data_IF_047539650050
#
_entry.id   IF_047539650050
#
_cell.length_a   1.000
_cell.length_b   1.000
_cell.length_c   1.000
_cell.angle_alpha   90.00
_cell.angle_beta   90.00
_cell.angle_gamma   90.00
#
_symmetry.space_group_name_H-M   'P 1'
#
loop_
_entity.id
_entity.type
_entity.pdbx_description
1 polymer ?
#
# COMPACT_ATOMS: atom_id res chain seq x y z
N UNK A 1 31.15 22.77 -13.57
CA UNK A 1 30.65 22.88 -13.15
C UNK A 1 29.51 22.40 -13.11
N UNK A 2 28.80 20.50 -13.34
CA UNK A 2 27.36 20.31 -13.95
C UNK A 2 26.28 21.05 -12.43
N UNK A 3 25.64 22.27 -12.96
CA UNK A 3 24.60 22.33 -11.19
C UNK A 3 23.61 20.90 -11.06
N UNK A 4 23.54 20.14 -10.36
CA UNK A 4 23.21 18.96 -9.61
C UNK A 4 21.86 19.77 -9.63
N UNK A 5 20.52 19.45 -9.97
CA UNK A 5 19.12 20.01 -9.38
C UNK A 5 19.17 18.86 -8.00
N UNK A 6 18.91 19.21 -7.11
CA UNK A 6 18.49 18.19 -5.88
C UNK A 6 16.89 18.19 -6.35
N UNK A 7 16.60 17.05 -6.57
CA UNK A 7 15.08 17.01 -6.21
C UNK A 7 14.38 16.01 -4.75
N UNK A 8 13.29 16.93 -4.52
CA UNK A 8 12.28 16.04 -3.51
C UNK A 8 11.44 15.33 -3.94
N UNK A 9 10.91 14.06 -4.33
CA UNK A 9 10.07 13.58 -4.66
C UNK A 9 8.92 13.18 -3.42
N UNK A 10 7.53 13.64 -3.50
CA UNK A 10 6.79 13.32 -2.88
C UNK A 10 5.49 12.29 -2.91
N UNK A 11 4.94 11.12 -2.48
CA UNK A 11 4.04 10.64 -2.84
C UNK A 11 2.81 11.06 -0.94
N UNK A 12 1.64 11.77 -1.36
CA UNK A 12 0.95 12.16 -0.84
C UNK A 12 -0.05 10.95 -0.55
N UNK A 13 0.16 10.02 -0.11
CA UNK A 13 -0.63 9.16 1.15
C UNK A 13 -1.75 9.36 1.64
N UNK A 14 -2.73 8.31 1.26
CA UNK A 14 -3.67 8.68 2.62
C UNK A 14 -3.50 8.80 4.40
N UNK A 15 -2.71 7.61 4.60
CA UNK A 15 -2.27 7.33 6.07
C UNK A 15 -0.87 7.67 6.02
N UNK A 16 -0.18 7.81 4.83
CA UNK A 16 1.56 8.61 5.34
C UNK A 16 1.78 9.79 3.87
N UNK A 17 2.64 10.20 4.12
CA UNK A 17 3.19 11.14 3.67
C UNK A 17 4.88 10.37 3.26
N UNK A 18 5.41 10.18 2.13
CA UNK A 18 7.01 9.68 1.82
C UNK A 18 7.33 10.25 1.09
N UNK A 19 8.50 10.97 1.27
CA UNK A 19 9.54 11.64 0.86
C UNK A 19 11.05 11.21 0.30
N UNK A 20 11.69 11.52 -0.88
CA UNK A 20 12.94 10.79 -1.14
C UNK A 20 13.55 11.52 -1.68
N UNK A 21 14.64 12.32 -1.46
CA UNK A 21 15.83 13.11 -2.49
C UNK A 21 16.44 12.62 -3.52
N UNK A 22 17.16 13.14 -4.23
CA UNK A 22 17.56 12.04 -5.58
C UNK A 22 18.91 11.85 -5.32
N UNK A 23 19.61 12.00 -4.21
CA UNK A 23 21.02 11.59 -3.53
C UNK A 23 20.80 10.13 -2.96
N UNK A 24 19.41 9.86 -2.32
CA UNK A 24 18.90 8.56 -2.00
C UNK A 24 18.26 8.08 -0.82
N UNK A 25 18.20 9.71 0.36
CA UNK A 25 17.61 9.39 1.55
C UNK A 25 16.10 9.27 1.26
N UNK A 26 15.51 8.81 2.35
CA UNK A 26 14.03 8.45 2.13
C UNK A 26 13.72 8.42 3.71
N UNK A 27 11.88 9.31 3.92
CA UNK A 27 11.39 9.14 4.82
C UNK A 27 9.94 9.04 4.91
N UNK A 28 9.47 8.52 5.63
CA UNK A 28 7.95 8.31 5.88
C UNK A 28 7.91 8.84 7.25
N UNK A 29 6.27 9.59 7.09
CA UNK A 29 6.07 10.47 8.24
C UNK A 29 4.16 9.67 8.22
N UNK A 30 3.48 9.37 9.28
CA UNK A 30 2.44 8.91 9.41
C UNK A 30 1.63 10.20 9.66
N UNK A 31 0.65 10.01 8.73
CA UNK A 31 -0.45 11.16 8.47
C UNK A 31 -1.54 10.59 7.97
N UNK A 32 -2.72 11.06 8.64
CA UNK A 32 -4.06 10.19 8.00
C UNK A 32 -4.70 11.32 7.78
N UNK A 33 -4.42 11.88 6.90
CA UNK A 33 -5.28 13.32 6.14
C UNK A 33 -6.46 13.26 5.77
N UNK A 34 -7.84 12.31 5.94
CA UNK A 34 -8.88 12.24 6.39
C UNK A 34 -9.48 12.84 7.42
N UNK A 35 -8.31 12.95 8.64
CA UNK A 35 -8.75 13.42 10.11
C UNK A 35 -8.89 14.81 10.20
N UNK A 36 -7.19 15.26 9.31
CA UNK A 36 -6.78 16.56 9.88
C UNK A 36 -5.98 16.91 8.42
N UNK A 37 -7.05 16.93 7.39
CA UNK A 37 -6.16 17.54 6.02
C UNK A 37 -5.69 19.05 6.16
N UNK A 38 -6.14 19.79 6.90
CA UNK A 38 -5.44 21.01 7.13
C UNK A 38 -3.97 21.50 7.42
N UNK A 39 -3.93 19.85 8.48
CA UNK A 39 -2.40 19.83 8.55
C UNK A 39 -1.30 19.48 7.53
N UNK A 40 -1.81 19.32 6.30
CA UNK A 40 -0.69 18.24 5.23
C UNK A 40 0.61 19.70 5.23
N UNK A 41 0.12 20.97 5.53
CA UNK A 41 1.40 21.80 4.99
C UNK A 41 2.33 21.82 5.91
N UNK A 42 1.85 21.42 6.74
CA UNK A 42 2.56 21.93 8.71
C UNK A 42 3.61 20.10 8.73
N UNK A 43 2.62 19.45 7.93
CA UNK A 43 3.24 17.90 8.31
C UNK A 43 4.30 18.03 7.24
N UNK A 44 4.29 18.14 6.09
CA UNK A 44 4.81 18.73 5.01
C UNK A 44 6.60 19.13 5.26
N UNK A 45 6.15 20.57 6.03
CA UNK A 45 7.28 21.33 6.32
C UNK A 45 8.05 20.70 7.71
N UNK A 46 7.45 20.04 8.51
CA UNK A 46 8.08 18.74 9.55
C UNK A 46 9.29 17.88 9.31
N UNK A 47 9.26 17.20 7.76
CA UNK A 47 9.74 16.41 6.95
C UNK A 47 11.25 16.73 7.02
N UNK A 48 12.36 15.73 7.75
CA UNK A 48 13.92 15.52 8.38
C UNK A 48 14.44 15.75 7.29
N UNK A 49 14.22 15.13 5.84
CA UNK A 49 15.03 15.36 5.09
C UNK A 49 14.95 16.73 4.38
N UNK A 50 14.27 17.66 4.66
CA UNK A 50 14.29 19.12 4.32
C UNK A 50 15.57 20.03 5.43
N UNK A 51 15.96 19.45 6.30
CA UNK A 51 16.68 20.35 7.22
C UNK A 51 18.82 20.35 6.68
N UNK A 52 18.20 19.44 5.90
CA UNK A 52 19.55 19.41 4.63
C UNK A 52 19.78 19.55 3.51
N UNK A 53 17.88 19.25 2.71
CA UNK A 53 18.04 19.03 1.43
C UNK A 53 17.43 21.01 0.89
N UNK A 54 18.12 21.32 0.58
CA UNK A 54 17.22 22.44 -0.53
C UNK A 54 17.13 21.84 -2.04
N UNK A 55 15.60 21.90 -2.00
CA UNK A 55 15.12 20.94 -3.15
C UNK A 55 15.26 22.32 -4.82
N UNK A 56 15.64 22.01 -5.77
CA UNK A 56 15.92 22.82 -6.83
C UNK A 56 14.20 22.50 -7.78
N UNK A 57 13.99 21.30 -6.99
CA UNK A 57 12.56 20.53 -7.74
C UNK A 57 11.82 19.85 -6.85
N UNK A 58 10.53 20.16 -7.33
CA UNK A 58 9.66 19.19 -6.29
C UNK A 58 8.58 18.19 -7.29
N UNK A 59 8.94 16.67 -7.13
CA UNK A 59 7.94 15.36 -7.53
C UNK A 59 6.94 14.93 -6.89
N UNK A 60 5.69 15.01 -7.49
CA UNK A 60 4.50 15.37 -6.64
C UNK A 60 4.09 13.86 -7.56
N UNK A 61 3.45 13.22 -6.62
CA UNK A 61 2.32 11.94 -6.62
C UNK A 61 1.55 11.93 -5.75
N UNK A 62 0.55 11.04 -5.76
CA UNK A 62 -0.77 10.76 -4.57
C UNK A 62 -1.52 10.06 -5.25
N UNK A 63 -1.89 9.42 -3.65
CA UNK A 63 -3.09 8.68 -3.16
C UNK A 63 -3.94 8.68 -2.39
N UNK A 64 -4.14 10.19 -1.65
CA UNK A 64 -4.58 10.79 -0.88
C UNK A 64 -6.53 11.42 -1.75
N UNK A 65 -5.76 11.66 -2.84
CA UNK A 65 -7.01 12.37 -3.47
C UNK A 65 -8.66 11.76 -3.27
N UNK A 66 -8.79 10.40 -2.97
CA UNK A 66 -9.91 10.01 -2.88
C UNK A 66 -9.97 9.55 -1.41
N UNK A 67 -9.50 9.98 -0.25
CA UNK A 67 -9.40 10.28 0.74
C UNK A 67 -11.03 11.09 1.78
N UNK A 68 -11.73 10.19 2.50
CA UNK A 68 -12.90 10.85 2.53
C UNK A 68 -13.48 12.31 3.16
N UNK A 69 -12.22 12.86 3.35
CA UNK A 69 -12.62 14.33 3.48
C UNK A 69 -12.74 14.90 2.23
N UNK A 70 -12.79 14.24 1.38
CA UNK A 70 -12.49 15.41 -0.36
C UNK A 70 -14.34 14.67 -0.83
N UNK A 71 -15.00 15.71 -1.21
CA UNK A 71 -16.46 15.38 -1.70
C UNK A 71 -15.91 14.67 -3.17
N UNK A 72 -14.95 15.02 -3.90
CA UNK A 72 -14.24 14.44 -5.08
C UNK A 72 -13.09 14.50 -5.15
N UNK A 73 -12.69 13.30 -6.29
CA UNK A 73 -10.81 13.10 -6.47
C UNK A 73 -10.47 14.36 -6.73
N UNK A 74 -11.54 15.19 -7.71
CA UNK A 74 -10.75 16.41 -8.07
C UNK A 74 -10.49 17.26 -7.09
N UNK A 75 -11.35 17.68 -6.35
CA UNK A 75 -11.01 18.48 -5.15
C UNK A 75 -9.91 17.61 -4.19
N UNK A 76 -9.29 16.45 -3.76
CA UNK A 76 -8.77 15.89 -3.58
C UNK A 76 -7.20 16.18 -4.15
N UNK A 77 -7.13 16.15 -5.90
CA UNK A 77 -6.05 16.33 -5.86
C UNK A 77 -5.88 18.11 -6.16
N UNK A 78 -6.94 18.92 -6.20
CA UNK A 78 -6.29 20.52 -5.63
C UNK A 78 -5.89 20.87 -4.90
N UNK A 79 -6.39 20.19 -3.54
CA UNK A 79 -6.15 20.28 -2.21
C UNK A 79 -4.65 20.11 -1.80
N UNK A 80 -4.23 18.63 -2.41
CA UNK A 80 -3.29 18.17 -1.88
C UNK A 80 -2.37 19.18 -3.29
N UNK A 81 -1.70 19.45 -4.67
CA UNK A 81 -1.23 20.03 -5.12
C UNK A 81 -1.02 21.99 -4.46
N UNK A 82 -2.39 22.35 -4.19
CA UNK A 82 -2.45 23.80 -3.88
C UNK A 82 -1.53 23.54 -2.09
N UNK A 83 -1.66 22.52 -1.19
CA UNK A 83 -1.16 22.37 -0.03
C UNK A 83 1.06 22.30 -0.06
N UNK A 84 0.87 21.50 -1.12
CA UNK A 84 2.30 21.34 -1.66
C UNK A 84 2.78 22.43 -2.32
N UNK A 85 2.27 23.26 -3.16
CA UNK A 85 2.54 24.26 -4.06
C UNK A 85 2.95 25.27 -2.81
N UNK A 86 2.05 25.85 -1.79
CA UNK A 86 1.98 26.23 -0.37
C UNK A 86 3.64 26.24 0.44
N UNK A 87 3.71 24.90 0.13
CA UNK A 87 4.92 24.89 1.40
C UNK A 87 6.76 25.30 0.76
N UNK A 88 6.18 25.35 -0.72
CA UNK A 88 7.40 24.99 -1.69
C UNK A 88 7.21 26.42 -3.30
N UNK A 89 7.22 27.56 -2.58
CA UNK A 89 6.35 28.85 -3.46
C UNK A 89 7.42 29.27 -4.29
N UNK A 90 8.30 29.09 -4.09
CA UNK A 90 9.65 29.45 -5.14
C UNK A 90 10.33 28.41 -6.23
N UNK A 91 9.68 26.90 -5.82
CA UNK A 91 10.63 25.45 -6.17
C UNK A 91 9.41 25.35 -7.39
N UNK A 92 10.13 24.71 -8.38
CA UNK A 92 8.74 24.44 -9.52
C UNK A 92 8.26 22.64 -8.73
N UNK A 93 6.83 22.65 -8.74
CA UNK A 93 6.32 21.66 -8.57
C UNK A 93 5.48 20.79 -10.31
N UNK A 94 6.16 19.57 -9.84
CA UNK A 94 6.16 18.58 -11.15
C UNK A 94 4.97 17.83 -10.63
N UNK A 95 3.29 17.54 -11.23
CA UNK A 95 2.89 16.20 -11.18
C UNK A 95 3.08 14.95 -11.63
N UNK A 96 2.90 14.18 -11.82
CA UNK A 96 3.15 12.55 -12.18
C UNK A 96 1.68 12.20 -12.42
N UNK A 97 1.86 11.93 -13.66
CA UNK A 97 0.46 11.60 -15.09
C UNK A 97 0.42 9.91 -14.95
N UNK A 98 -0.40 9.12 -14.55
CA UNK A 98 -0.59 7.91 -15.13
C UNK A 98 -0.31 7.71 -16.83
N UNK A 99 -0.24 8.72 -17.56
CA UNK A 99 0.02 8.74 -18.83
C UNK A 99 1.38 9.01 -19.25
N UNK A 100 2.49 8.42 -17.52
CA UNK A 100 3.77 8.82 -17.55
C UNK A 100 4.47 9.87 -17.79
N UNK A 101 4.33 10.83 -17.89
CA UNK A 101 4.72 12.04 -18.02
C UNK A 101 4.43 12.84 -16.56
N UNK A 102 5.32 13.91 -16.66
CA UNK A 102 5.04 14.80 -15.23
C UNK A 102 4.33 15.80 -16.44
N UNK A 103 3.32 16.84 -15.82
CA UNK A 103 2.82 18.21 -15.82
C UNK A 103 3.23 19.22 -14.79
N UNK A 104 2.65 20.37 -14.66
CA UNK A 104 2.94 21.28 -14.03
C UNK A 104 1.65 20.98 -12.73
N UNK A 105 1.97 21.94 -11.78
CA UNK A 105 0.89 22.00 -10.83
C UNK A 105 -0.19 23.07 -11.38
N UNK A 106 -0.01 23.43 -12.30
CA UNK A 106 -1.37 24.10 -13.09
C UNK A 106 -2.08 23.13 -14.10
N UNK A 107 -1.79 22.76 -14.74
CA UNK A 107 -2.22 21.64 -15.66
C UNK A 107 -2.60 20.39 -14.84
N UNK A 108 -2.10 20.28 -13.48
CA UNK A 108 -2.53 19.02 -12.63
C UNK A 108 -4.11 19.21 -12.30
N UNK A 109 -4.91 20.25 -12.07
CA UNK A 109 -6.15 20.89 -12.12
C UNK A 109 -6.86 20.93 -12.65
N UNK A 110 -6.63 20.33 -14.02
CA UNK A 110 -7.52 20.25 -15.00
C UNK A 110 -7.05 18.77 -15.52
N UNK A 111 -5.73 17.77 -15.67
CA UNK A 111 -5.74 16.81 -15.38
C UNK A 111 -5.87 15.79 -14.28
N UNK A 112 -6.74 16.19 -13.38
CA UNK A 112 -7.23 15.54 -12.27
C UNK A 112 -7.32 14.02 -12.34
N UNK A 113 -8.10 13.82 -13.54
CA UNK A 113 -7.96 12.18 -13.93
C UNK A 113 -6.85 11.12 -13.59
N UNK A 114 -5.77 12.40 -14.48
CA UNK A 114 -4.55 11.63 -14.93
C UNK A 114 -3.37 11.78 -13.84
N UNK A 115 -3.48 12.70 -12.80
CA UNK A 115 -2.83 12.88 -11.38
C UNK A 115 -3.50 11.95 -10.26
N UNK A 116 -4.59 11.47 -10.47
CA UNK A 116 -4.98 10.56 -9.36
C UNK A 116 -4.34 9.42 -9.67
N UNK A 117 -3.96 8.89 -8.32
CA UNK A 117 -3.54 7.55 -8.00
C UNK A 117 -2.43 7.21 -8.80
N UNK A 118 -1.55 8.18 -9.00
CA UNK A 118 -0.48 7.91 -10.15
C UNK A 118 0.84 7.27 -9.38
N UNK A 119 0.98 7.15 -8.31
CA UNK A 119 2.19 6.91 -7.34
C UNK A 119 2.23 5.06 -8.04
N UNK A 120 1.58 4.36 -8.13
CA UNK A 120 1.78 2.79 -9.08
C UNK A 120 2.25 3.15 -10.25
N UNK A 121 1.97 4.06 -11.30
CA UNK A 121 2.56 4.34 -12.20
C UNK A 121 4.09 4.62 -12.22
N UNK A 122 4.46 5.57 -11.58
CA UNK A 122 5.48 6.11 -11.45
C UNK A 122 6.57 4.81 -10.93
N UNK A 123 6.17 3.88 -9.94
CA UNK A 123 7.15 2.84 -9.22
C UNK A 123 7.08 1.87 -10.18
N UNK A 124 6.40 1.23 -11.50
CA UNK A 124 6.50 0.86 -12.33
C UNK A 124 7.20 1.09 -13.89
N UNK A 125 6.37 2.58 -13.67
CA UNK A 125 8.05 3.37 -14.71
C UNK A 125 9.05 3.35 -14.36
N UNK A 126 9.45 3.36 -13.28
CA UNK A 126 10.77 3.25 -12.69
C UNK A 126 11.06 1.87 -12.92
N UNK A 127 10.85 0.97 -12.47
CA UNK A 127 11.01 -0.58 -11.99
C UNK A 127 11.00 -1.33 -13.56
N UNK A 128 10.17 -0.60 -14.23
CA UNK A 128 10.36 -1.36 -15.40
C UNK A 128 11.26 -1.36 -16.25
N UNK A 129 12.26 -0.20 -16.35
CA UNK A 129 14.00 -0.29 -16.18
C UNK A 129 15.04 -1.62 -16.49
N UNK A 130 14.68 -2.10 -15.30
CA UNK A 130 15.20 -3.03 -14.70
C UNK A 130 15.27 -4.82 -15.89
N UNK A 131 13.96 -4.36 -16.61
CA UNK A 131 13.41 -5.43 -17.40
C UNK A 131 12.87 -4.65 -19.08
N UNK A 132 14.46 -3.99 -19.60
CA UNK A 132 14.05 -3.57 -20.43
C UNK A 132 13.88 -4.04 -21.68
N UNK A 133 13.72 -5.43 -21.68
CA UNK A 133 12.89 -6.55 -22.87
C UNK A 133 11.98 -7.90 -22.63
N UNK A 134 10.50 -7.92 -23.01
CA UNK A 134 10.27 -8.56 -22.95
C UNK A 134 9.32 -8.54 -21.73
N UNK A 135 8.60 -9.94 -21.24
CA UNK A 135 6.97 -9.11 -19.93
C UNK A 135 7.80 -9.51 -18.84
N UNK A 136 7.31 -8.54 -17.88
CA UNK A 136 7.59 -8.89 -16.32
C UNK A 136 5.67 -8.36 -15.62
N UNK A 137 5.97 -8.76 -14.25
CA UNK A 137 4.68 -8.56 -13.82
C UNK A 137 5.84 -7.92 -12.28
N UNK A 138 5.90 -6.44 -12.10
CA UNK A 138 5.81 -5.64 -10.81
C UNK A 138 4.49 -6.16 -9.66
N UNK A 139 4.80 -6.84 -8.61
CA UNK A 139 4.33 -6.99 -7.30
C UNK A 139 4.68 -5.98 -6.08
N UNK A 140 4.19 -5.27 -6.24
CA UNK A 140 4.17 -4.25 -4.55
C UNK A 140 2.84 -4.89 -3.54
N UNK A 141 3.81 -5.39 -2.72
CA UNK A 141 2.86 -5.05 -1.35
C UNK A 141 3.05 -4.13 -0.35
N UNK A 142 2.16 -3.59 -0.49
CA UNK A 142 2.17 -2.26 0.42
C UNK A 142 1.44 -2.69 1.95
N UNK A 143 0.79 -1.74 3.05
CA UNK A 143 0.57 -2.44 4.34
C UNK A 143 -0.77 -2.28 4.04
N UNK A 144 -2.20 -1.74 2.98
CA UNK A 144 -3.57 -1.83 3.03
C UNK A 144 -3.47 -2.88 1.21
N UNK A 145 -3.05 -2.58 0.00
CA UNK A 145 -3.06 -3.05 -0.85
C UNK A 145 -1.65 -3.56 -1.28
N UNK A 146 -2.28 -4.47 -2.52
CA UNK A 146 -1.26 -5.16 -3.64
C UNK A 146 -1.37 -4.62 -4.83
N UNK A 147 -0.24 -3.87 -5.58
CA UNK A 147 -0.48 -3.42 -6.75
C UNK A 147 0.16 -4.59 -7.91
N UNK A 148 -0.50 -5.35 -8.87
CA UNK A 148 -0.03 -6.07 -9.81
C UNK A 148 0.26 -5.60 -11.15
N UNK A 149 1.26 -5.17 -11.41
CA UNK A 149 1.33 -4.38 -12.86
C UNK A 149 1.79 -5.12 -13.59
N UNK A 150 1.46 -5.62 -15.05
CA UNK A 150 1.72 -5.55 -15.94
C UNK A 150 2.87 -4.99 -16.51
N UNK A 151 4.38 -5.32 -16.91
CA UNK A 151 5.47 -4.64 -17.82
C UNK A 151 5.83 -5.32 -18.92
N UNK A 152 5.92 -4.30 -20.19
CA UNK A 152 6.74 -4.65 -21.58
C UNK A 152 7.48 -4.12 -22.06
N UNK A 153 8.58 -4.67 -22.66
CA UNK A 153 9.54 -4.05 -23.01
C UNK A 153 10.44 -2.81 -21.99
N UNK A 154 10.78 -3.10 -20.69
CA UNK A 154 10.98 -1.77 -19.90
C UNK A 154 9.90 -0.59 -19.94
N UNK A 155 8.27 -0.86 -19.77
CA UNK A 155 7.44 0.32 -19.29
C UNK A 155 6.00 -0.65 -18.97
N UNK A 156 5.19 0.25 -18.07
CA UNK A 156 3.94 -0.53 -18.26
C UNK A 156 2.85 -0.62 -18.91
N UNK A 157 2.28 -1.98 -18.54
CA UNK A 157 0.97 -2.24 -20.00
C UNK A 157 -0.10 -2.15 -19.49
N UNK A 158 -0.61 -1.43 -18.36
CA UNK A 158 -1.67 -1.33 -17.40
C UNK A 158 -3.61 -1.68 -18.32
N UNK A 159 -3.89 -2.45 -17.93
CA UNK A 159 -5.35 -2.23 -18.64
C UNK A 159 -6.75 -1.63 -17.67
N UNK A 160 -5.90 -1.14 -16.28
CA UNK A 160 -6.85 0.00 -15.62
C UNK A 160 -5.78 1.05 -15.50
N UNK A 161 -6.35 2.29 -15.78
CA UNK A 161 -6.02 3.47 -15.34
C UNK A 161 -5.99 3.97 -14.07
N UNK A 162 -7.51 3.48 -13.75
CA UNK A 162 -7.99 4.56 -11.96
C UNK A 162 -8.27 2.74 -11.03
N UNK A 163 -8.25 3.16 -10.12
CA UNK A 163 -8.43 2.00 -9.18
C UNK A 163 -9.65 1.42 -9.38
N UNK A 164 -10.69 1.92 -9.59
CA UNK A 164 -11.87 1.08 -10.20
C UNK A 164 -11.58 0.08 -11.24
N UNK A 165 -11.03 0.86 -12.46
CA UNK A 165 -10.11 -0.10 -13.40
C UNK A 165 -9.80 -1.48 -12.94
N UNK A 166 -8.43 -0.99 -11.86
CA UNK A 166 -7.64 -1.83 -11.77
C UNK A 166 -8.44 -2.91 -10.79
N UNK A 167 -9.22 -2.72 -10.06
CA UNK A 167 -9.77 -3.21 -9.27
C UNK A 167 -10.52 -4.22 -9.95
N UNK A 168 -11.51 -4.21 -11.31
CA UNK A 168 -12.02 -5.08 -12.16
C UNK A 168 -11.04 -5.73 -12.86
N UNK A 169 -9.83 -5.05 -13.47
CA UNK A 169 -9.20 -6.10 -13.90
C UNK A 169 -7.87 -6.81 -13.29
N UNK A 170 -8.20 -7.02 -11.80
CA UNK A 170 -7.04 -7.46 -10.85
C UNK A 170 -5.86 -7.02 -11.10
N UNK A 171 -5.36 -5.88 -11.31
CA UNK A 171 -4.42 -5.01 -10.93
C UNK A 171 -4.05 -4.12 -9.76
N UNK A 172 -4.68 -4.27 -8.58
CA UNK A 172 -4.83 -4.05 -7.43
C UNK A 172 -5.82 -5.22 -6.50
N UNK A 173 -5.69 -5.03 -5.42
CA UNK A 173 -6.03 -6.23 -4.94
C UNK A 173 -5.78 -5.70 -3.44
N UNK A 174 -6.67 -5.57 -2.62
CA UNK A 174 -7.17 -4.49 -1.94
C UNK A 174 -7.00 -5.71 -0.37
N UNK A 175 -5.42 -6.39 -0.51
CA UNK A 175 -5.00 -6.69 0.74
C UNK A 175 -3.31 -6.34 0.76
N UNK A 176 -3.11 -6.25 2.21
CA UNK A 176 -1.60 -5.95 2.76
C UNK A 176 -1.02 -6.71 3.60
N UNK A 177 -0.45 -6.34 4.18
CA UNK A 177 0.46 -6.66 5.24
C UNK A 177 0.08 -6.32 6.71
N UNK A 178 -0.48 -4.80 7.00
CA UNK A 178 -0.70 -4.49 8.29
C UNK A 178 -2.22 -4.22 8.42
N UNK A 179 -2.93 -3.50 7.54
CA UNK A 179 -4.24 -2.68 7.55
C UNK A 179 -5.78 -3.73 7.11
N UNK A 180 -5.37 -5.31 6.44
CA UNK A 180 -6.59 -5.86 6.04
C UNK A 180 -7.21 -6.17 7.26
N UNK A 181 -8.67 -5.80 7.25
CA UNK A 181 -9.06 -6.88 8.39
C UNK A 181 -9.27 -8.27 8.32
N UNK A 182 -9.29 -8.68 9.55
CA UNK A 182 -9.61 -10.30 9.35
C UNK A 182 -10.47 -10.69 8.81
N UNK A 183 -12.08 -9.90 8.96
CA UNK A 183 -13.01 -9.94 8.60
C UNK A 183 -13.28 -9.96 6.93
N UNK A 184 -12.50 -9.11 6.25
CA UNK A 184 -12.33 -9.04 5.17
C UNK A 184 -11.87 -10.03 4.54
N UNK A 185 -10.49 -11.34 4.88
CA UNK A 185 -10.19 -11.97 4.61
C UNK A 185 -10.93 -13.64 4.87
N UNK A 186 -11.32 -13.80 5.64
CA UNK A 186 -11.98 -15.24 6.17
C UNK A 186 -13.18 -14.18 6.78
N UNK A 187 -14.36 -15.40 6.93
CA UNK A 187 -16.03 -15.51 7.65
C UNK A 187 -15.49 -16.66 8.64
N UNK A 188 -14.60 -17.60 8.99
CA UNK A 188 -14.72 -18.15 10.05
C UNK A 188 -13.03 -18.44 10.55
N UNK A 189 -12.90 -18.69 11.70
CA UNK A 189 -11.33 -19.33 12.31
C UNK A 189 -11.79 -20.35 13.11
N UNK A 190 -10.58 -21.53 12.37
CA UNK A 190 -10.29 -22.62 13.11
C UNK A 190 -10.48 -22.80 14.99
N UNK A 191 -11.40 -23.35 15.51
CA UNK A 191 -11.23 -23.00 17.10
C UNK A 191 -11.67 -24.40 17.63
N UNK A 192 -10.84 -24.61 18.79
CA UNK A 192 -11.18 -25.98 19.19
C UNK A 192 -11.58 -25.60 20.86
N UNK A 193 -13.71 -25.74 20.93
CA UNK A 193 -13.61 -25.38 21.86
C UNK A 193 -13.76 -26.32 23.29
N UNK A 194 -13.46 -27.73 22.70
CA UNK A 194 -13.48 -28.58 24.52
C UNK A 194 -11.92 -29.26 24.55
N UNK A 195 -11.08 -29.45 25.19
CA UNK A 195 -9.83 -30.38 24.86
C UNK A 195 -9.95 -31.49 24.28
N UNK A 196 -10.98 -32.24 24.10
CA UNK A 196 -11.21 -33.62 23.67
C UNK A 196 -12.07 -33.14 21.85
N UNK A 197 -12.67 -31.89 21.43
CA UNK A 197 -13.32 -31.79 20.47
C UNK A 197 -12.04 -31.66 19.39
N UNK A 198 -12.67 -31.57 18.18
CA UNK A 198 -11.53 -31.32 16.32
C UNK A 198 -11.65 -30.11 16.86
N UNK A 199 -11.10 -29.35 15.74
CA UNK A 199 -11.09 -28.15 15.50
C UNK A 199 -12.46 -27.84 14.30
N UNK A 200 -13.08 -26.69 14.74
CA UNK A 200 -14.47 -26.69 14.55
C UNK A 200 -13.93 -24.84 13.85
N UNK A 201 -15.09 -24.77 12.61
CA UNK A 201 -14.69 -23.51 11.74
C UNK A 201 -15.58 -22.55 12.33
N UNK A 202 -15.87 -21.71 13.43
CA UNK A 202 -16.42 -21.00 13.95
C UNK A 202 -16.41 -19.26 12.86
N UNK A 203 -17.86 -19.15 12.88
CA UNK A 203 -18.01 -17.99 12.12
C UNK A 203 -17.47 -16.45 12.95
N UNK A 204 -16.90 -15.48 12.64
CA UNK A 204 -16.49 -14.01 13.14
C UNK A 204 -17.44 -13.20 13.32
N UNK A 205 -17.33 -12.18 13.86
CA UNK A 205 -17.43 -11.14 13.99
C UNK A 205 -17.54 -10.14 12.70
N UNK A 206 -18.21 -9.33 12.11
CA UNK A 206 -17.87 -8.46 10.89
C UNK A 206 -17.55 -7.25 11.05
N UNK A 207 -16.72 -6.91 12.51
CA UNK A 207 -16.07 -5.72 12.91
C UNK A 207 -14.91 -5.48 12.79
N UNK A 208 -13.97 -4.60 12.78
CA UNK A 208 -12.82 -4.23 12.85
C UNK A 208 -12.06 -4.44 13.96
N UNK A 209 -11.84 -5.58 14.50
CA UNK A 209 -11.26 -6.29 15.82
C UNK A 209 -9.94 -6.13 15.58
N UNK A 210 -9.53 -6.85 14.75
CA UNK A 210 -7.93 -7.05 14.03
C UNK A 210 -7.71 -6.83 12.60
N UNK A 211 -6.42 -6.99 12.24
CA UNK A 211 -5.95 -6.82 10.83
C UNK A 211 -4.85 -7.56 10.61
N UNK A 212 -4.49 -7.59 9.23
CA UNK A 212 -3.45 -8.76 9.25
C UNK A 212 -2.07 -8.60 9.77
N UNK A 213 -1.78 -7.06 10.50
CA UNK A 213 -0.82 -6.75 11.25
C UNK A 213 -0.93 -8.03 12.33
N UNK A 214 -1.87 -8.08 12.77
CA UNK A 214 -1.96 -8.98 14.15
C UNK A 214 -1.41 -10.46 13.42
N UNK A 215 -2.59 -11.05 12.47
CA UNK A 215 -2.09 -12.16 11.90
C UNK A 215 -0.66 -12.24 11.96
N UNK A 216 0.00 -11.21 10.97
CA UNK A 216 1.42 -11.25 11.42
C UNK A 216 2.25 -11.31 12.30
N UNK A 217 1.75 -10.37 14.13
CA UNK A 217 2.98 -10.66 14.60
C UNK A 217 2.87 -11.85 15.10
N UNK A 218 1.77 -12.81 14.99
CA UNK A 218 1.23 -13.95 15.82
C UNK A 218 1.82 -15.27 14.90
N UNK A 219 1.91 -15.14 13.69
CA UNK A 219 3.39 -15.75 12.99
C UNK A 219 4.27 -15.47 12.77
N UNK A 220 4.58 -14.38 13.32
CA UNK A 220 6.24 -13.82 13.59
C UNK A 220 7.17 -13.67 12.25
N UNK A 221 6.15 -13.44 11.21
CA UNK A 221 6.31 -12.32 10.05
C UNK A 221 6.52 -11.14 10.27
N UNK A 222 5.79 -10.50 10.97
CA UNK A 222 6.29 -9.11 11.14
C UNK A 222 6.94 -8.53 12.94
N UNK A 223 7.68 -8.17 13.48
CA UNK A 223 8.59 -8.14 14.23
C UNK A 223 7.16 -7.06 15.30
N UNK A 224 7.77 -7.63 16.45
CA UNK A 224 6.45 -5.82 17.19
C UNK A 224 7.22 -4.39 17.48
N UNK A 225 6.25 -3.98 17.56
CA UNK A 225 6.63 -2.65 17.25
C UNK A 225 6.04 -1.75 18.65
N UNK A 226 6.26 -1.69 19.98
CA UNK A 226 5.44 -1.51 21.24
C UNK A 226 5.26 -0.11 20.87
N UNK A 227 5.40 1.17 20.15
CA UNK A 227 5.63 2.61 19.97
C UNK A 227 4.15 2.69 18.87
N UNK A 228 3.82 1.82 18.10
CA UNK A 228 3.19 1.95 17.23
C UNK A 228 1.86 1.33 17.92
N UNK A 229 0.70 2.15 17.94
CA UNK A 229 -0.92 2.27 18.37
C UNK A 229 -1.33 2.36 16.72
N UNK A 230 -1.10 2.36 15.77
CA UNK A 230 -1.93 2.44 14.55
C UNK A 230 -2.71 0.82 14.23
N UNK A 231 -3.31 0.42 15.44
CA UNK A 231 -4.12 -0.87 15.59
C UNK A 231 -5.47 -0.54 15.42
N UNK A 232 -6.49 -1.67 15.40
CA UNK A 232 -7.79 -1.43 15.43
C UNK A 232 -8.14 -1.27 16.82
N UNK A 233 -7.49 -1.39 17.95
CA UNK A 233 -7.89 -0.95 19.28
C UNK A 233 -7.30 0.41 19.71
N UNK A 234 -6.02 0.78 18.99
CA UNK A 234 -5.19 1.88 19.41
C UNK A 234 -4.38 1.27 20.55
N UNK A 235 -3.99 0.01 20.64
CA UNK A 235 -2.70 -0.46 21.80
C UNK A 235 -1.86 -0.70 20.97
N UNK A 236 -0.56 -0.80 21.58
CA UNK A 236 0.75 -1.23 20.94
C UNK A 236 0.33 -2.71 19.89
N UNK A 237 1.30 -1.95 19.07
CA UNK A 237 1.69 -3.57 17.64
C UNK A 237 2.50 -5.08 18.43
N UNK A 238 1.72 -5.22 19.27
CA UNK A 238 2.82 -6.47 20.50
C UNK A 238 2.13 -8.09 19.99
N UNK A 239 2.51 -8.92 20.22
CA UNK A 239 2.16 -10.42 19.88
C UNK A 239 0.85 -10.46 20.96
N UNK A 240 1.11 -9.74 22.55
CA UNK A 240 0.41 -9.61 23.48
C UNK A 240 -1.54 -9.21 23.12
N UNK A 241 -0.97 -7.72 22.29
CA UNK A 241 -1.98 -7.12 22.21
C UNK A 241 -3.02 -7.58 21.33
N UNK A 242 -2.03 -8.35 20.04
CA UNK A 242 -2.72 -8.93 18.89
C UNK A 242 -3.45 -10.40 18.98
N UNK A 243 -3.14 -11.38 20.55
CA UNK A 243 -3.65 -12.25 20.71
C UNK A 243 -5.44 -11.76 21.13
N UNK A 244 -5.34 -10.70 21.75
CA UNK A 244 -6.49 -10.18 22.75
C UNK A 244 -7.34 -9.70 20.94
N UNK A 245 -6.78 -8.58 20.08
CA UNK A 245 -7.51 -8.23 18.92
C UNK A 245 -8.19 -9.79 18.59
N UNK A 246 -7.50 -10.81 17.93
CA UNK A 246 -7.91 -11.70 17.68
C UNK A 246 -8.97 -12.09 17.93
N UNK A 247 -9.11 -12.73 19.43
CA UNK A 247 -10.04 -13.15 20.10
C UNK A 247 -11.09 -12.19 20.18
N UNK A 248 -10.79 -10.99 20.31
CA UNK A 248 -12.65 -10.18 19.86
C UNK A 248 -13.17 -10.34 18.62
N UNK A 249 -12.21 -10.94 17.75
CA UNK A 249 -12.91 -11.49 16.26
C UNK A 249 -14.17 -12.88 16.24
N UNK A 250 -13.74 -13.24 17.49
CA UNK A 250 -14.85 -14.42 17.99
C UNK A 250 -15.89 -13.95 19.34
N UNK A 251 -15.85 -12.71 19.37
CA UNK A 251 -16.40 -12.04 20.28
C UNK A 251 -16.37 -12.81 21.80
N UNK A 252 -15.25 -13.04 22.41
CA UNK A 252 -14.36 -13.13 22.81
C UNK A 252 -12.54 -12.67 23.38
N UNK A 253 -12.39 -12.95 24.82
CA UNK A 253 -11.14 -12.01 25.00
C UNK A 253 -10.09 -13.05 25.32
N UNK A 254 -8.32 -12.85 25.14
CA UNK A 254 -7.19 -13.46 25.59
C UNK A 254 -7.66 -14.53 26.23
N UNK A 255 -8.38 -14.07 27.69
CA UNK A 255 -8.17 -15.20 28.68
C UNK A 255 -9.39 -16.06 28.15
N UNK A 256 -9.63 -16.12 27.46
CA UNK A 256 -11.18 -17.42 26.93
C UNK A 256 -9.97 -18.53 26.09
N UNK A 257 -9.86 -17.89 25.26
CA UNK A 257 -8.37 -19.29 24.34
C UNK A 257 -7.60 -18.98 24.62
N UNK A 258 -6.71 -20.29 24.67
CA UNK A 258 -5.13 -20.81 24.17
C UNK A 258 -4.74 -19.80 23.36
N UNK A 259 -3.68 -19.28 23.82
CA UNK A 259 -2.78 -18.59 22.79
C UNK A 259 -2.46 -19.19 21.96
N UNK A 260 -2.20 -20.53 21.94
CA UNK A 260 -1.73 -21.72 20.74
C UNK A 260 -2.96 -21.62 19.58
N UNK A 261 -4.13 -21.65 20.40
CA UNK A 261 -5.18 -21.88 19.25
C UNK A 261 -5.39 -20.33 18.69
N UNK A 262 -5.24 -19.37 19.26
CA UNK A 262 -5.03 -18.15 18.39
C UNK A 262 -4.29 -18.46 17.24
N UNK A 263 -2.95 -18.19 17.66
CA UNK A 263 -1.96 -18.40 16.30
C UNK A 263 -2.17 -19.26 15.21
N UNK A 264 -2.31 -20.59 15.84
CA UNK A 264 -3.29 -21.44 14.52
C UNK A 264 -4.20 -20.87 14.13
N UNK A 265 -5.23 -19.97 14.79
CA UNK A 265 -5.75 -19.14 13.54
C UNK A 265 -5.47 -18.31 12.66
N UNK A 266 -4.69 -17.70 13.41
CA UNK A 266 -3.54 -16.46 12.82
C UNK A 266 -2.79 -17.51 11.29
N UNK A 267 -2.40 -18.17 11.61
CA UNK A 267 -1.64 -18.84 10.45
C UNK A 267 -3.03 -19.36 9.29
N UNK A 268 -4.10 -20.19 10.06
CA UNK A 268 -5.37 -20.17 8.87
C UNK A 268 -5.25 -18.87 8.19
N UNK A 269 -5.21 -17.79 8.59
CA UNK A 269 -5.63 -16.39 8.29
C UNK A 269 -4.77 -15.77 7.10
N UNK A 270 -3.42 -16.30 7.50
CA UNK A 270 -2.33 -15.58 6.97
C UNK A 270 -2.13 -16.79 5.37
N UNK A 271 -2.39 -18.10 5.53
CA UNK A 271 -3.39 -18.90 4.12
C UNK A 271 -4.34 -18.35 3.30
N UNK A 272 -4.72 -18.11 4.10
CA UNK A 272 -6.43 -17.58 3.24
C UNK A 272 -5.95 -16.70 2.31
N UNK A 273 -4.72 -15.23 2.86
CA UNK A 273 -4.46 -14.40 2.27
C UNK A 273 -3.15 -14.83 0.95
N UNK A 274 -2.52 -15.46 1.59
CA UNK A 274 -1.43 -16.25 0.22
C UNK A 274 -2.46 -16.40 -0.76
N UNK A 275 -3.34 -17.53 -0.31
CA UNK A 275 -3.82 -17.72 -1.66
C UNK A 275 -5.03 -16.61 -2.35
N UNK A 276 -5.76 -15.89 -2.04
CA UNK A 276 -6.12 -15.02 -2.22
C UNK A 276 -5.13 -14.19 -3.37
N UNK A 277 -3.72 -13.79 -2.72
CA UNK A 277 -2.64 -13.29 -3.77
C UNK A 277 -2.29 -14.11 -4.28
N UNK A 278 -1.77 -15.52 -4.39
CA UNK A 278 -1.55 -16.41 -5.60
C UNK A 278 -2.77 -16.45 -6.55
N UNK A 279 -3.60 -16.69 -6.38
CA UNK A 279 -4.81 -16.29 -7.58
C UNK A 279 -4.77 -14.61 -8.00
N UNK A 280 -4.96 -13.97 -7.68
CA UNK A 280 -4.39 -12.99 -8.11
C UNK A 280 -2.95 -12.81 -9.24
N UNK A 281 -1.94 -12.80 -8.45
CA UNK A 281 -0.78 -13.44 -9.35
C UNK A 281 -0.86 -14.15 -10.86
N UNK A 282 -1.44 -15.39 -10.30
CA UNK A 282 -1.51 -16.52 -11.34
C UNK A 282 -2.13 -15.93 -12.16
N UNK A 283 -3.78 -15.23 -12.51
CA UNK A 283 -4.20 -14.73 -13.33
C UNK A 283 -3.78 -13.62 -14.55
N UNK A 284 -2.60 -12.91 -13.43
CA UNK A 284 -1.90 -11.77 -13.92
C UNK A 284 -0.73 -12.35 -15.17
N UNK A 285 -0.36 -13.27 -14.72
CA UNK A 285 0.68 -14.31 -15.24
C UNK A 285 0.29 -14.70 -16.47
N UNK A 286 -0.71 -15.56 -16.28
CA UNK A 286 -1.47 -15.69 -17.84
C UNK A 286 -1.92 -14.57 -18.57
N UNK A 287 -2.44 -13.91 -18.12
CA UNK A 287 -2.78 -12.75 -18.93
C UNK A 287 -1.51 -12.53 -19.67
N UNK A 288 -0.85 -12.02 -19.02
CA UNK A 288 0.86 -11.39 -20.04
C UNK A 288 0.89 -12.69 -20.56
N UNK A 289 1.24 -13.84 -20.16
CA UNK A 289 1.86 -15.09 -20.86
C UNK A 289 0.93 -15.34 -21.93
N UNK A 290 -0.33 -15.07 -22.54
CA UNK A 290 -1.52 -14.61 -23.48
C UNK A 290 -0.83 -14.04 -24.51
N UNK A 291 -0.57 -12.46 -24.19
CA UNK A 291 0.28 -11.61 -24.93
C UNK A 291 1.76 -11.58 -25.32
N UNK A 292 1.91 -12.78 -24.86
CA UNK A 292 3.52 -12.75 -25.15
C UNK A 292 4.21 -14.06 -25.35
N UNK A 293 2.85 -15.14 -26.15
CA UNK A 293 2.98 -16.30 -26.16
C UNK A 293 4.70 -16.91 -26.50
N UNK A 294 5.41 -16.43 -27.04
CA UNK A 294 6.74 -16.75 -27.56
C UNK A 294 7.65 -16.37 -26.00
N UNK A 295 7.14 -15.67 -25.40
CA UNK A 295 7.95 -15.30 -24.14
C UNK A 295 7.39 -16.23 -22.62
N UNK A 296 6.24 -16.78 -22.38
CA UNK A 296 5.60 -17.05 -21.85
C UNK A 296 6.06 -17.81 -20.97
N UNK A 297 7.25 -18.88 -21.03
CA UNK A 297 7.99 -19.30 -19.99
C UNK A 297 9.27 -18.44 -19.32
N UNK A 298 9.35 -17.48 -19.48
CA UNK A 298 10.46 -16.05 -19.19
C UNK A 298 9.57 -15.16 -18.99
N UNK A 299 8.22 -14.57 -18.05
CA UNK A 299 8.22 -13.69 -17.83
C UNK A 299 8.78 -13.38 -16.55
N UNK A 300 9.31 -11.98 -15.92
CA UNK A 300 10.05 -11.77 -14.84
C UNK A 300 9.97 -11.06 -14.11
N UNK A 301 9.44 -11.38 -12.89
CA UNK A 301 8.96 -10.50 -11.60
C UNK A 301 9.40 -9.93 -10.65
N UNK A 302 9.36 -8.66 -10.42
CA UNK A 302 9.52 -7.59 -9.41
C UNK A 302 9.04 -7.38 -8.44
N UNK A 303 9.70 -7.18 -7.48
CA UNK A 303 8.79 -7.42 -6.19
C UNK A 303 9.47 -6.36 -5.44
N UNK A 304 8.58 -5.60 -4.87
CA UNK A 304 8.23 -4.24 -3.76
C UNK A 304 7.69 -4.01 -2.96
N UNK A 305 7.41 -3.13 -2.35
CA UNK A 305 6.98 -2.78 -0.73
C UNK A 305 7.67 -3.45 0.32
N UNK A 306 6.77 -2.88 1.22
CA UNK A 306 6.85 -3.55 2.77
C UNK A 306 6.62 -4.99 3.20
N UNK A 307 5.72 -5.69 2.26
CA UNK A 307 5.07 -6.34 2.89
C UNK A 307 5.49 -7.71 1.02
N UNK A 308 6.90 -7.11 0.80
CA UNK A 308 7.41 -7.82 -0.66
C UNK A 308 7.89 -9.41 -0.44
N UNK A 309 8.02 -9.31 0.75
CA UNK A 309 7.87 -11.07 1.69
C UNK A 309 7.38 -11.87 1.44
N UNK A 310 5.77 -11.41 1.34
CA UNK A 310 4.96 -12.16 1.37
C UNK A 310 4.47 -12.55 -0.10
N UNK A 311 4.40 -12.35 -1.34
CA UNK A 311 5.00 -12.74 -2.42
C UNK A 311 6.40 -13.43 -2.62
N UNK A 312 7.09 -13.71 -2.35
CA UNK A 312 8.76 -14.02 -2.19
C UNK A 312 8.53 -15.57 -1.92
#
# INVERSE_FOLDING_TARGET
MKITVQVLGLDIGGANIKAASSDGNSEQLPFAIWKSPEQLADRLRSLQLLSSLQPGLVALTMTAELADCFPTRAAGVRFIVQAVTSVFPQIPVRVWLTSGEFCTAEEAYDLTELAAAANWHALATWAGRAVPQGPALLIDVGSTTTDLIPLSDGTPLPTGLNDLQRLATGELLYSGVRRTPVCAIVRSLPLQLSEDAEPQLIPIAAEFFAATQDVHLLTGSLPEEPQCTDTADGRPATREAALNRLAHQLCCDATDIAPAQLTAAAEFVAEQQLQQLLAAIRRRLNELASQHPQQSHRIRVLLSGSGAWLAA
#
